data_IF_386342814784
#
_entry.id   IF_386342814784
#
_cell.length_a   1.000
_cell.length_b   1.000
_cell.length_c   1.000
_cell.angle_alpha   90.00
_cell.angle_beta   90.00
_cell.angle_gamma   90.00
#
_symmetry.space_group_name_H-M   'P 1'
#
loop_
_entity.id
_entity.type
_entity.pdbx_description
1 polymer ?
#
# COMPACT_ATOMS: atom_id res chain seq x y z
N UNK A 1 -16.91 6.90 16.08
CA UNK A 1 -18.00 6.44 15.01
C UNK A 1 -17.49 6.47 13.62
N UNK A 2 -17.48 7.71 13.71
CA UNK A 2 -17.57 8.31 11.94
C UNK A 2 -15.85 7.53 11.79
N UNK A 3 -14.87 7.21 12.52
CA UNK A 3 -13.44 7.29 12.35
C UNK A 3 -13.36 5.27 11.64
N UNK A 4 -14.03 4.07 12.13
CA UNK A 4 -14.40 2.96 11.99
C UNK A 4 -14.89 2.99 10.18
N UNK A 5 -15.82 3.87 9.92
CA UNK A 5 -16.45 3.90 8.25
C UNK A 5 -14.75 4.48 7.72
N UNK A 6 -14.34 5.59 8.03
CA UNK A 6 -12.71 5.63 7.36
C UNK A 6 -11.78 4.75 7.06
N UNK A 7 -11.84 3.86 7.83
CA UNK A 7 -10.74 2.70 8.06
C UNK A 7 -11.93 1.39 7.15
N UNK A 8 -12.77 1.00 7.35
CA UNK A 8 -13.21 0.22 6.40
C UNK A 8 -13.56 0.34 5.28
N UNK A 9 -13.65 1.53 5.06
CA UNK A 9 -13.29 2.37 3.52
C UNK A 9 -11.74 2.27 3.02
N UNK A 10 -10.87 2.40 3.55
CA UNK A 10 -9.68 2.48 3.33
C UNK A 10 -9.16 0.75 3.26
N UNK A 11 -9.59 0.05 4.10
CA UNK A 11 -9.18 -1.44 4.17
C UNK A 11 -9.74 -2.20 2.76
N UNK A 12 -11.48 -1.66 2.66
CA UNK A 12 -11.77 -2.26 1.09
C UNK A 12 -11.26 -2.06 -0.14
N UNK A 13 -10.87 -0.45 -0.23
CA UNK A 13 -9.56 0.06 -1.33
C UNK A 13 -8.39 -0.75 -1.53
N UNK A 14 -7.53 -1.52 -0.67
CA UNK A 14 -6.55 -2.30 -0.07
C UNK A 14 -6.81 -4.17 -0.95
N UNK A 15 -8.15 -4.26 -0.15
CA UNK A 15 -8.63 -5.38 -0.24
C UNK A 15 -8.61 -5.35 -1.74
N UNK A 16 -9.52 -4.18 -2.76
CA UNK A 16 -10.27 -4.42 -4.24
C UNK A 16 -9.01 -4.34 -5.23
N UNK A 17 -7.65 -3.33 -4.52
CA UNK A 17 -6.24 -3.29 -5.08
C UNK A 17 -5.71 -4.75 -5.21
N UNK A 18 -5.78 -5.22 -4.23
CA UNK A 18 -5.03 -7.12 -3.69
C UNK A 18 -5.51 -8.03 -4.78
N UNK A 19 -6.98 -7.87 -5.16
CA UNK A 19 -7.90 -9.01 -5.76
C UNK A 19 -7.49 -8.12 -7.33
N UNK A 20 -7.69 -7.10 -7.65
CA UNK A 20 -7.23 -6.84 -9.61
C UNK A 20 -5.76 -7.16 -9.40
N UNK A 21 -5.06 -7.23 -8.69
CA UNK A 21 -3.69 -8.09 -8.97
C UNK A 21 -3.43 -9.10 -8.32
N UNK A 22 -4.69 -9.78 -8.71
CA UNK A 22 -4.47 -11.57 -8.38
C UNK A 22 -3.35 -12.00 -7.64
N UNK A 23 -3.52 -10.92 -5.83
CA UNK A 23 -2.35 -11.60 -4.93
C UNK A 23 -3.51 -12.36 -4.41
N UNK A 24 -3.01 -13.51 -3.74
CA UNK A 24 -2.70 -14.84 -3.23
C UNK A 24 -4.34 -15.04 -1.85
N UNK A 25 -3.93 -14.01 -1.21
CA UNK A 25 -4.21 -13.46 0.15
C UNK A 25 -4.80 -12.37 0.29
N UNK A 26 -5.69 -11.94 -0.50
CA UNK A 26 -6.57 -10.24 -0.60
C UNK A 26 -7.06 -9.70 0.67
N UNK A 27 -7.67 -10.63 1.82
CA UNK A 27 -8.36 -10.33 2.67
C UNK A 27 -7.19 -9.84 3.87
N UNK A 28 -6.21 -10.12 3.18
CA UNK A 28 -5.02 -9.87 4.43
C UNK A 28 -4.15 -8.05 4.21
N UNK A 29 -4.50 -8.16 2.86
CA UNK A 29 -4.56 -6.34 2.40
C UNK A 29 -5.65 -5.54 2.90
N UNK A 30 -6.86 -6.38 3.41
CA UNK A 30 -7.71 -5.47 3.99
C UNK A 30 -6.98 -4.94 5.45
N UNK A 31 -6.10 -5.68 6.41
CA UNK A 31 -5.50 -5.51 7.23
C UNK A 31 -4.48 -4.61 7.42
N UNK A 32 -3.85 -4.69 6.11
CA UNK A 32 -2.60 -4.06 5.52
C UNK A 32 -3.36 -2.46 5.65
N UNK A 33 -4.27 -2.30 5.22
CA UNK A 33 -5.39 -0.63 5.11
C UNK A 33 -5.35 -0.15 6.07
N UNK A 34 -5.84 -1.13 7.00
CA UNK A 34 -5.95 -1.01 8.76
C UNK A 34 -4.54 -0.26 9.52
N UNK A 35 -3.58 -1.28 9.28
CA UNK A 35 -2.14 -0.93 9.77
C UNK A 35 -1.54 0.36 9.34
N UNK A 36 -1.66 0.42 7.85
CA UNK A 36 -0.89 1.69 7.30
C UNK A 36 -1.65 2.67 8.03
N UNK A 37 -3.10 2.97 8.39
CA UNK A 37 -3.83 4.02 8.76
C UNK A 37 -3.23 4.54 9.97
N UNK A 38 -3.29 3.18 11.00
CA UNK A 38 -2.44 3.91 12.17
C UNK A 38 -0.71 3.56 12.21
N UNK A 39 -0.24 2.67 11.60
CA UNK A 39 1.43 3.36 11.74
C UNK A 39 1.47 4.57 11.16
N UNK A 40 0.87 4.79 10.03
CA UNK A 40 1.02 6.20 9.73
C UNK A 40 1.06 7.27 10.82
N UNK A 41 -0.15 7.38 11.35
CA UNK A 41 -0.59 8.22 12.72
C UNK A 41 0.49 7.64 13.72
N UNK A 42 0.97 6.71 14.01
CA UNK A 42 2.32 6.45 15.15
C UNK A 42 3.36 6.90 14.65
N UNK A 43 3.91 7.07 13.37
CA UNK A 43 4.90 7.01 12.61
C UNK A 43 4.85 8.69 12.72
N UNK A 44 4.07 8.91 12.36
CA UNK A 44 3.85 10.65 12.38
C UNK A 44 3.97 11.34 13.75
N UNK A 45 3.54 10.73 14.98
CA UNK A 45 3.92 10.84 15.87
C UNK A 45 5.27 10.69 16.89
N UNK A 46 6.14 9.96 16.22
CA UNK A 46 7.42 9.45 16.67
C UNK A 46 7.99 11.00 15.69
N UNK A 47 7.92 11.41 14.57
CA UNK A 47 8.50 12.51 13.69
C UNK A 47 7.63 13.53 14.72
N UNK A 48 7.01 13.93 14.85
CA UNK A 48 6.55 14.84 15.46
C UNK A 48 6.63 15.02 16.94
N UNK A 49 7.04 14.16 17.83
CA UNK A 49 7.94 13.65 19.00
C UNK A 49 9.57 14.74 18.89
N UNK A 50 9.80 13.83 18.05
CA UNK A 50 11.38 14.36 17.92
C UNK A 50 11.82 15.37 17.41
N UNK A 51 10.79 16.25 16.66
CA UNK A 51 10.36 17.28 16.36
C UNK A 51 10.13 19.03 17.60
N UNK A 52 9.97 18.22 18.63
CA UNK A 52 9.38 18.86 19.35
C UNK A 52 10.31 18.75 20.57
N UNK A 53 11.41 17.78 20.05
CA UNK A 53 12.50 17.61 21.42
C UNK A 53 13.49 19.09 20.67
N UNK A 54 13.65 18.61 19.39
CA UNK A 54 14.91 18.99 18.65
C UNK A 54 14.83 20.90 18.66
N UNK A 55 13.46 21.59 18.26
CA UNK A 55 12.87 22.50 18.31
C UNK A 55 12.57 23.61 19.67
N UNK A 56 12.38 22.23 20.65
CA UNK A 56 12.43 23.14 21.82
C UNK A 56 10.74 23.92 22.02
N UNK A 57 9.91 23.72 21.01
CA UNK A 57 8.23 24.09 21.10
C UNK A 57 7.70 23.88 22.21
N UNK A 58 7.34 22.70 22.47
CA UNK A 58 7.04 21.77 23.32
C UNK A 58 5.06 21.71 22.92
N UNK A 59 5.05 21.56 21.41
CA UNK A 59 3.97 21.38 20.79
C UNK A 59 3.21 20.10 21.42
N UNK A 60 3.82 18.72 22.20
CA UNK A 60 3.05 18.04 22.13
C UNK A 60 2.44 18.39 23.82
N UNK A 61 3.18 19.00 24.67
CA UNK A 61 2.47 19.72 25.90
C UNK A 61 1.53 20.97 26.26
N UNK A 62 1.36 21.84 24.81
CA UNK A 62 0.85 22.97 24.76
C UNK A 62 -0.48 22.81 23.85
N UNK A 63 -0.31 22.30 22.69
CA UNK A 63 -1.30 22.04 21.58
C UNK A 63 -2.43 21.00 22.08
N UNK A 64 -3.52 21.38 21.93
CA UNK A 64 -4.99 20.93 21.95
C UNK A 64 -5.12 19.68 21.32
N UNK A 65 -5.73 18.48 22.49
CA UNK A 65 -5.70 17.05 21.45
C UNK A 65 -7.02 17.44 20.63
N UNK A 66 -7.63 18.45 20.22
CA UNK A 66 -8.44 18.46 18.46
C UNK A 66 -7.47 18.72 17.68
N UNK A 67 -6.76 19.71 18.20
CA UNK A 67 -5.60 19.97 17.07
C UNK A 67 -4.64 19.15 16.78
N UNK A 68 -3.86 18.59 17.41
CA UNK A 68 -2.96 17.21 16.97
C UNK A 68 -3.80 16.01 16.24
N UNK A 69 -5.04 15.97 16.34
CA UNK A 69 -6.16 14.61 16.31
C UNK A 69 -6.14 15.40 14.96
N UNK A 70 -6.25 16.65 14.36
CA UNK A 70 -6.72 17.61 12.90
C UNK A 70 -5.42 17.34 11.79
N UNK A 71 -4.26 17.37 13.00
CA UNK A 71 -2.73 17.14 12.56
C UNK A 71 -2.34 15.77 12.03
N UNK A 72 -2.46 14.86 12.92
CA UNK A 72 -2.63 13.18 12.73
C UNK A 72 -3.41 12.71 11.61
N UNK A 73 -4.68 13.23 11.51
CA UNK A 73 -5.70 13.13 10.35
C UNK A 73 -4.97 12.52 9.03
N UNK A 74 -4.66 13.65 8.60
CA UNK A 74 -4.06 13.78 7.39
C UNK A 74 -2.60 13.03 7.09
N UNK A 75 -1.73 13.63 8.37
CA UNK A 75 -0.37 12.59 7.99
C UNK A 75 -1.49 10.61 7.88
N UNK A 76 -2.09 9.98 8.16
CA UNK A 76 -2.24 8.71 8.24
C UNK A 76 -3.13 8.52 7.20
N UNK A 77 -3.49 9.12 6.76
CA UNK A 77 -4.79 9.64 5.03
C UNK A 77 -3.69 9.47 3.83
N UNK A 78 -2.45 10.15 4.23
CA UNK A 78 -1.15 10.18 3.50
C UNK A 78 -0.96 9.44 3.24
N UNK A 79 -0.39 8.43 4.57
CA UNK A 79 0.32 7.26 4.78
C UNK A 79 -0.27 6.50 4.10
N UNK A 80 -1.46 5.97 4.39
CA UNK A 80 -2.30 5.09 3.37
C UNK A 80 -2.26 5.50 2.33
N UNK A 81 -2.23 6.54 1.65
CA UNK A 81 -2.17 6.60 0.19
C UNK A 81 -0.78 6.17 -0.33
N UNK A 82 0.79 6.53 0.28
CA UNK A 82 1.84 6.02 0.18
C UNK A 82 1.88 4.71 0.06
N UNK A 83 1.53 3.87 0.98
CA UNK A 83 1.25 2.37 0.93
C UNK A 83 0.61 1.70 -0.22
N UNK A 84 -0.49 2.24 -0.39
CA UNK A 84 -1.51 1.93 -1.71
C UNK A 84 -0.86 2.06 -2.72
N UNK A 85 0.40 3.28 -2.85
CA UNK A 85 0.81 3.83 -4.40
C UNK A 85 2.06 2.59 -4.89
N UNK A 86 2.77 2.23 -3.78
CA UNK A 86 3.63 1.76 -3.62
C UNK A 86 3.10 0.04 -3.67
N UNK A 87 2.11 -0.64 -3.61
CA UNK A 87 1.88 -1.50 -3.58
C UNK A 87 1.10 -1.75 -4.57
N UNK A 88 0.53 -0.84 -5.43
CA UNK A 88 0.10 -0.79 -6.94
C UNK A 88 1.09 -0.48 -7.76
N UNK A 89 2.26 0.08 -7.65
CA UNK A 89 3.59 0.21 -8.61
C UNK A 89 3.74 -1.17 -8.80
N UNK A 90 4.31 -1.49 -7.76
CA UNK A 90 5.13 -3.31 -7.72
C UNK A 90 3.93 -4.34 -7.91
N UNK A 91 3.15 -4.15 -7.59
CA UNK A 91 1.88 -5.35 -8.23
C UNK A 91 1.17 -5.33 -9.94
N UNK A 92 1.86 -4.33 -10.28
CA UNK A 92 1.02 -3.89 -11.71
C UNK A 92 2.62 -4.52 -12.42
N UNK A 93 3.61 -3.90 -12.19
CA UNK A 93 4.91 -4.67 -12.61
C UNK A 93 4.97 -6.08 -12.87
N UNK A 94 4.57 -6.86 -11.43
CA UNK A 94 4.34 -8.28 -11.48
C UNK A 94 2.99 -8.82 -12.20
N UNK A 95 2.24 -8.28 -12.16
CA UNK A 95 1.02 -8.60 -13.00
C UNK A 95 1.55 -8.70 -14.58
N UNK A 96 2.24 -7.81 -15.10
CA UNK A 96 2.48 -7.04 -16.71
C UNK A 96 3.64 -8.39 -17.12
N UNK A 97 4.30 -8.56 -16.28
CA UNK A 97 5.19 -9.75 -16.45
C UNK A 97 4.94 -11.14 -16.27
N UNK A 98 4.07 -11.73 -15.42
CA UNK A 98 3.01 -12.90 -15.34
C UNK A 98 2.51 -12.57 -16.50
N UNK A 99 1.91 -11.84 -17.21
CA UNK A 99 0.46 -11.93 -18.61
C UNK A 99 1.74 -12.12 -19.88
N UNK A 100 2.77 -11.51 -19.56
CA UNK A 100 3.58 -11.34 -20.74
C UNK A 100 4.23 -12.98 -20.90
N UNK A 101 4.44 -13.52 -19.57
CA UNK A 101 5.24 -14.70 -19.86
C UNK A 101 4.36 -15.74 -19.96
N UNK A 102 2.86 -15.65 -20.45
CA UNK A 102 2.33 -16.63 -20.29
C UNK A 102 1.67 -17.30 -22.12
N UNK A 103 1.86 -18.23 -22.09
CA UNK A 103 2.11 -19.36 -23.42
C UNK A 103 1.57 -18.77 -24.23
N UNK A 104 2.03 -18.28 -25.58
CA UNK A 104 0.74 -17.61 -26.65
C UNK A 104 -0.17 -18.42 -27.25
N UNK A 105 -1.01 -18.40 -28.16
CA UNK A 105 -2.08 -19.49 -28.61
C UNK A 105 -0.98 -19.79 -29.97
N UNK A 106 0.04 -19.39 -30.06
CA UNK A 106 1.01 -19.79 -31.58
C UNK A 106 1.97 -20.35 -30.43
N UNK A 107 2.37 -20.84 -29.14
CA UNK A 107 3.08 -21.98 -28.62
C UNK A 107 2.53 -23.01 -28.35
N UNK A 108 0.88 -23.29 -28.79
CA UNK A 108 0.57 -24.56 -29.15
C UNK A 108 1.17 -25.18 -29.98
N UNK A 109 1.20 -26.59 -29.09
CA UNK A 109 1.93 -27.55 -29.86
C UNK A 109 3.51 -27.26 -29.72
N UNK A 110 4.19 -26.67 -29.69
CA UNK A 110 5.42 -26.52 -29.49
C UNK A 110 5.86 -27.20 -28.29
N UNK A 111 7.12 -27.66 -28.18
CA UNK A 111 7.73 -28.36 -27.12
C UNK A 111 8.37 -27.41 -25.90
N UNK A 112 8.14 -27.18 -24.40
CA UNK A 112 8.65 -26.75 -24.02
C UNK A 112 10.38 -25.80 -24.16
N UNK A 113 10.86 -26.71 -24.73
CA UNK A 113 12.32 -26.50 -25.22
C UNK A 113 12.22 -25.63 -26.16
N UNK A 114 11.22 -25.74 -26.95
CA UNK A 114 11.11 -24.53 -27.64
C UNK A 114 10.55 -23.33 -27.91
N UNK A 115 9.94 -23.87 -27.03
CA UNK A 115 8.99 -22.08 -26.23
C UNK A 115 10.61 -20.97 -25.80
N UNK A 116 11.15 -21.89 -24.87
CA UNK A 116 12.51 -21.38 -23.97
C UNK A 116 13.28 -20.52 -25.09
N UNK A 117 13.58 -21.44 -26.25
CA UNK A 117 15.14 -21.02 -26.69
C UNK A 117 14.58 -19.52 -27.86
N UNK A 118 13.06 -19.07 -27.88
CA UNK A 118 12.35 -18.38 -28.08
C UNK A 118 12.61 -16.83 -27.90
N UNK A 119 12.46 -16.77 -26.87
CA UNK A 119 12.27 -16.27 -25.82
C UNK A 119 13.28 -15.61 -25.47
N UNK A 120 14.78 -16.20 -25.28
CA UNK A 120 16.25 -15.98 -25.71
C UNK A 120 16.86 -14.50 -26.63
N UNK A 121 16.46 -14.98 -28.17
CA UNK A 121 16.17 -14.24 -28.79
C UNK A 121 16.11 -12.73 -29.09
N UNK A 122 15.26 -12.07 -28.45
CA UNK A 122 14.84 -10.81 -28.23
C UNK A 122 15.28 -9.67 -27.34
#
# INVERSE_FOLDING_TARGET
MLEIVIIIIIGRQFYELAKKYKQKLPWVYFIVGIVSYYGGAFLGGIFLGIFDIISGANILETMNDFLLMLIFLPIAVLSCWGTYQLLKKKWHKEYLQEEQNKPKIDDIGKSEDEIASNQDFF
#
